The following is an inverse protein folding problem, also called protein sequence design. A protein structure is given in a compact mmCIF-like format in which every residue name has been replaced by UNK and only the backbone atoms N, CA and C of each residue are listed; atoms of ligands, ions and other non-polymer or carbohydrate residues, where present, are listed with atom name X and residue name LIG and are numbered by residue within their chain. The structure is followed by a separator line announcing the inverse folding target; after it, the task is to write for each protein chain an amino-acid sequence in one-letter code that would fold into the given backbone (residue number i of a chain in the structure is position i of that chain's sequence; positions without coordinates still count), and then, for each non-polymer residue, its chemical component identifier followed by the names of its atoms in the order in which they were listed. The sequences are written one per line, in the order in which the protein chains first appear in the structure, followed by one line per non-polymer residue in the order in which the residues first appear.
data_IF_940234913786
#
_entry.id   IF_940234913786
#
_cell.length_a   1.000
_cell.length_b   1.000
_cell.length_c   1.000
_cell.angle_alpha   90.00
_cell.angle_beta   90.00
_cell.angle_gamma   90.00
#
_symmetry.space_group_name_H-M   'P 1'
#
loop_
_entity.id
_entity.type
_entity.pdbx_description
1 polymer ?
#
# COMPACT_ATOMS: atom_id res chain seq x y z
N UNK A 1 18.48 1.34 23.44
CA UNK A 1 18.95 -0.29 22.98
C UNK A 1 18.30 -1.39 23.24
N UNK A 2 18.19 -1.67 24.79
CA UNK A 2 17.74 -2.33 25.18
C UNK A 2 15.92 -3.11 24.76
N UNK A 3 15.15 -1.66 25.24
CA UNK A 3 13.97 -2.21 24.77
C UNK A 3 13.65 -1.88 23.74
N UNK A 4 14.37 -1.57 22.39
CA UNK A 4 14.17 -1.76 20.98
C UNK A 4 14.11 -3.13 20.96
N UNK A 5 15.36 -4.10 21.47
CA UNK A 5 15.00 -5.30 21.22
C UNK A 5 14.16 -5.94 21.89
N UNK A 6 13.23 -5.78 23.09
CA UNK A 6 11.69 -6.38 23.70
C UNK A 6 10.65 -6.36 23.00
N UNK A 7 10.92 -5.00 22.17
CA UNK A 7 9.97 -4.58 21.25
C UNK A 7 9.95 -5.54 19.92
N UNK A 8 10.98 -5.59 19.36
CA UNK A 8 11.21 -6.05 18.01
C UNK A 8 12.74 -6.55 18.02
N UNK A 9 12.30 -7.81 18.24
CA UNK A 9 13.61 -8.85 18.77
C UNK A 9 14.23 -9.37 17.63
N UNK A 10 13.33 -9.38 16.43
CA UNK A 10 13.99 -9.80 14.90
C UNK A 10 15.26 -8.85 14.76
N UNK A 11 15.38 -7.27 15.42
CA UNK A 11 16.18 -6.51 15.17
C UNK A 11 17.48 -7.09 15.28
N UNK A 12 17.55 -7.70 16.62
CA UNK A 12 18.94 -8.08 17.49
C UNK A 12 19.88 -8.78 16.31
N UNK A 13 19.57 -9.52 15.22
CA UNK A 13 20.55 -10.14 14.38
C UNK A 13 20.95 -8.94 13.36
N UNK A 14 20.68 -7.80 12.99
CA UNK A 14 20.25 -6.74 12.35
C UNK A 14 21.31 -5.66 12.67
N UNK A 15 22.78 -5.99 12.17
CA UNK A 15 23.50 -4.21 12.23
C UNK A 15 23.26 -3.69 11.74
N UNK A 16 23.07 -2.22 12.26
CA UNK A 16 22.63 -0.99 11.82
C UNK A 16 23.61 -1.65 10.21
N UNK A 17 23.07 -2.08 9.33
CA UNK A 17 23.72 -2.04 7.75
C UNK A 17 24.76 -0.60 7.40
N UNK A 18 25.22 -0.29 6.82
CA UNK A 18 25.77 0.68 5.90
C UNK A 18 24.52 0.82 4.78
N UNK A 19 23.85 2.21 5.16
CA UNK A 19 23.10 3.32 4.68
C UNK A 19 22.66 2.83 2.98
N UNK A 20 24.33 2.58 2.79
CA UNK A 20 24.66 2.35 1.16
C UNK A 20 24.27 0.89 0.84
N UNK A 21 24.13 0.00 1.64
CA UNK A 21 23.72 -1.26 1.13
C UNK A 21 22.42 -1.35 0.87
N UNK A 22 22.26 -1.93 -0.94
CA UNK A 22 20.99 -2.00 -1.44
C UNK A 22 20.35 -3.25 -0.88
N UNK A 23 18.49 -2.99 -0.64
CA UNK A 23 17.92 -3.95 -0.18
C UNK A 23 17.24 -4.75 -1.03
N UNK A 24 18.00 -6.34 -1.25
CA UNK A 24 17.31 -6.71 -2.30
C UNK A 24 16.30 -7.66 -2.17
N UNK A 25 15.12 -6.95 -1.65
CA UNK A 25 13.62 -7.15 -2.37
C UNK A 25 12.94 -8.46 -1.12
N UNK A 26 13.30 -8.64 -0.01
CA UNK A 26 12.57 -9.53 0.99
C UNK A 26 12.03 -8.96 1.99
N UNK A 27 10.49 -8.71 2.16
CA UNK A 27 9.64 -7.97 2.88
C UNK A 27 10.09 -8.03 4.45
N UNK A 28 11.03 -9.15 5.16
CA UNK A 28 11.80 -9.36 6.27
C UNK A 28 13.77 -8.95 6.05
N UNK A 29 13.69 -8.09 5.24
CA UNK A 29 15.40 -7.23 5.01
C UNK A 29 14.58 -6.06 6.29
N UNK A 30 16.18 -6.19 6.77
CA UNK A 30 16.78 -5.05 7.42
C UNK A 30 16.18 -3.91 7.69
N UNK A 31 16.58 -3.11 6.42
CA UNK A 31 16.22 -1.85 5.75
C UNK A 31 14.85 -1.23 6.24
N UNK A 32 13.61 -2.27 6.02
CA UNK A 32 12.29 -2.07 5.73
C UNK A 32 12.49 -1.57 6.96
N UNK A 33 12.75 -2.48 8.31
CA UNK A 33 12.36 -2.25 9.58
C UNK A 33 13.24 -1.16 10.07
N UNK A 34 14.10 -0.66 9.86
CA UNK A 34 15.31 0.40 10.02
C UNK A 34 14.91 1.63 9.44
N UNK A 35 14.27 1.76 8.71
CA UNK A 35 13.63 3.12 8.22
C UNK A 35 12.42 3.22 9.15
N UNK A 36 11.30 2.24 10.26
CA UNK A 36 10.72 2.67 11.34
C UNK A 36 11.42 3.30 12.51
N UNK A 37 12.16 2.06 12.95
CA UNK A 37 13.59 2.59 14.16
C UNK A 37 14.19 4.22 13.79
N UNK A 38 14.99 4.22 12.35
CA UNK A 38 15.01 5.63 12.47
C UNK A 38 13.87 6.84 12.30
N UNK A 39 12.62 6.75 12.19
CA UNK A 39 11.54 7.80 12.58
C UNK A 39 11.29 7.83 14.06
N UNK A 40 11.15 6.51 14.61
CA UNK A 40 10.87 6.25 16.07
C UNK A 40 11.81 7.17 17.18
N UNK A 41 13.47 6.52 16.47
CA UNK A 41 14.20 6.99 17.53
C UNK A 41 14.57 8.75 17.10
N UNK A 42 14.13 9.40 16.08
CA UNK A 42 15.13 10.52 15.57
C UNK A 42 16.30 10.18 14.95
N UNK A 43 16.68 9.32 14.30
CA UNK A 43 18.25 8.75 13.62
C UNK A 43 17.68 9.54 12.13
N UNK A 44 17.35 10.97 11.95
CA UNK A 44 17.32 11.35 10.60
C UNK A 44 18.43 11.85 9.92
N UNK A 45 19.36 11.54 10.27
CA UNK A 45 20.71 11.64 9.29
C UNK A 45 20.95 10.15 8.62
N UNK A 46 20.60 8.84 9.45
CA UNK A 46 20.46 7.68 9.13
C UNK A 46 19.61 7.85 7.70
N UNK A 47 18.30 8.11 8.35
CA UNK A 47 17.16 7.75 7.21
C UNK A 47 17.45 8.92 5.89
N UNK A 48 18.09 10.04 6.03
CA UNK A 48 18.50 10.55 4.89
C UNK A 48 19.12 10.28 4.20
N UNK A 49 20.30 9.54 4.47
CA UNK A 49 21.46 8.78 3.92
C UNK A 49 20.48 7.39 3.15
N UNK A 50 20.26 6.75 3.65
CA UNK A 50 19.47 5.45 3.04
C UNK A 50 17.99 5.46 2.13
N UNK A 51 17.38 6.49 2.43
CA UNK A 51 16.45 6.58 1.68
C UNK A 51 16.34 6.45 -0.05
N UNK A 52 17.19 7.50 -0.44
CA UNK A 52 17.63 7.41 -1.69
C UNK A 52 18.66 5.93 -2.55
N UNK A 53 18.38 5.04 -1.83
CA UNK A 53 19.20 3.87 -1.94
C UNK A 53 18.35 2.41 -2.14
N UNK A 54 17.03 2.92 -1.16
CA UNK A 54 15.72 1.93 -0.86
C UNK A 54 15.29 1.67 -2.18
N UNK A 55 15.24 0.19 -3.02
CA UNK A 55 15.07 -0.17 -3.66
C UNK A 55 13.50 -1.30 -3.90
N UNK A 56 13.16 -1.44 -1.94
CA UNK A 56 11.83 -1.58 -2.01
C UNK A 56 11.46 -1.24 -0.83
N UNK A 57 10.70 -1.18 -0.15
CA UNK A 57 9.90 -0.12 0.67
C UNK A 57 8.81 -1.01 1.12
N UNK A 58 8.37 -1.64 2.61
CA UNK A 58 7.42 -2.83 3.05
C UNK A 58 7.21 -2.17 4.23
N UNK A 59 6.20 -1.00 4.42
CA UNK A 59 5.32 -0.09 5.69
C UNK A 59 4.27 -0.71 5.86
N UNK A 60 4.09 -2.36 6.44
CA UNK A 60 3.07 -2.94 7.15
C UNK A 60 3.30 -2.64 8.80
N UNK A 61 2.04 -2.27 9.33
CA UNK A 61 1.89 -2.55 11.03
C UNK A 61 3.08 -1.39 11.34
N UNK A 62 3.00 -0.46 11.08
CA UNK A 62 2.90 1.36 11.76
C UNK A 62 2.28 1.72 13.08
N UNK A 63 3.09 1.30 13.81
CA UNK A 63 2.41 1.09 15.67
C UNK A 63 1.82 2.71 16.08
N UNK A 64 2.66 4.10 14.95
CA UNK A 64 2.36 5.24 15.50
C UNK A 64 1.89 5.88 14.30
N UNK A 65 0.48 5.75 14.12
CA UNK A 65 -0.18 6.56 12.71
C UNK A 65 0.74 8.06 12.17
N UNK A 66 0.85 8.87 13.04
CA UNK A 66 1.15 10.12 12.79
C UNK A 66 2.58 10.05 12.65
N UNK A 67 3.92 9.04 13.22
CA UNK A 67 5.08 8.96 11.94
C UNK A 67 4.70 8.70 10.60
N UNK A 68 3.58 7.29 10.26
CA UNK A 68 3.02 7.08 8.94
C UNK A 68 2.89 8.14 8.11
N UNK A 69 2.05 8.92 8.43
CA UNK A 69 1.81 10.33 8.13
C UNK A 69 2.85 11.37 7.77
N UNK A 70 3.76 10.98 8.81
CA UNK A 70 5.46 12.38 8.39
C UNK A 70 6.36 11.36 7.43
N UNK A 71 5.70 10.22 7.34
CA UNK A 71 6.77 9.63 6.40
C UNK A 71 6.26 10.08 4.83
N UNK A 72 5.21 9.40 4.60
CA UNK A 72 4.68 9.90 3.15
C UNK A 72 4.89 11.52 3.26
N UNK A 73 4.58 12.63 3.80
CA UNK A 73 4.90 13.85 3.86
C UNK A 73 6.48 13.95 3.17
N UNK A 74 7.38 14.01 4.21
CA UNK A 74 8.60 14.23 4.71
C UNK A 74 9.80 13.38 4.06
N UNK A 75 9.23 12.02 3.99
CA UNK A 75 10.21 11.19 4.01
C UNK A 75 10.60 10.19 2.42
N UNK A 76 9.16 9.67 2.40
CA UNK A 76 8.60 9.16 0.76
C UNK A 76 9.20 9.57 -0.26
N UNK A 77 9.42 10.83 -0.61
CA UNK A 77 9.71 11.67 -1.77
C UNK A 77 11.05 11.75 -1.73
N UNK A 78 12.00 11.09 -0.87
CA UNK A 78 13.63 10.99 -0.84
C UNK A 78 14.08 9.90 -1.43
N UNK A 79 12.72 8.84 -1.48
CA UNK A 79 13.43 7.43 -2.24
C UNK A 79 13.29 7.07 -3.44
N UNK A 80 14.52 7.91 -3.91
CA UNK A 80 14.91 8.15 -5.74
C UNK A 80 15.07 6.65 -6.38
N UNK A 81 15.68 5.91 -5.73
CA UNK A 81 15.66 4.44 -6.34
C UNK A 81 14.74 3.30 -5.79
N UNK A 82 13.44 3.74 -5.36
CA UNK A 82 12.33 2.91 -5.09
C UNK A 82 11.44 2.26 -6.34
N UNK A 83 11.75 0.55 -6.85
CA UNK A 83 11.10 0.29 -7.78
C UNK A 83 9.50 -0.48 -7.21
N UNK A 84 9.73 -0.67 -5.59
CA UNK A 84 8.34 -0.97 -5.14
C UNK A 84 8.24 -1.13 -3.72
N UNK A 85 7.15 -0.40 -3.22
CA UNK A 85 6.14 0.12 -2.02
C UNK A 85 4.80 -1.03 -1.91
N UNK A 86 5.00 -1.30 -0.64
CA UNK A 86 3.95 -1.90 -0.50
C UNK A 86 3.18 -1.58 1.20
N UNK A 87 2.25 -0.80 1.20
CA UNK A 87 1.81 0.06 2.73
C UNK A 87 0.53 -0.26 2.81
N UNK A 88 0.38 -0.46 4.05
CA UNK A 88 -1.41 -0.25 4.76
C UNK A 88 -1.36 0.81 5.32
N UNK A 89 -2.66 1.46 5.58
CA UNK A 89 -3.50 2.82 6.59
C UNK A 89 -4.28 2.30 6.95
N UNK A 90 -4.81 2.66 7.94
CA UNK A 90 -6.37 2.53 9.04
C UNK A 90 -6.71 4.08 8.43
N UNK A 91 -5.83 5.33 8.22
CA UNK A 91 -6.58 6.33 8.34
C UNK A 91 -6.40 6.93 6.97
N UNK A 92 -7.42 7.64 6.85
CA UNK A 92 -7.64 8.16 5.28
C UNK A 92 -6.62 8.99 4.62
N UNK A 93 -6.19 9.81 5.79
CA UNK A 93 -5.74 11.06 5.80
C UNK A 93 -3.96 10.68 5.22
N UNK A 94 -3.60 9.72 5.51
CA UNK A 94 -2.40 9.04 5.20
C UNK A 94 -2.65 8.61 3.49
N UNK A 95 -3.68 8.68 3.30
CA UNK A 95 -3.64 8.41 1.46
C UNK A 95 -3.79 9.34 0.72
N UNK A 96 -4.35 10.62 1.10
CA UNK A 96 -3.96 11.52 0.71
C UNK A 96 -2.54 12.00 0.61
N UNK A 97 -1.75 11.96 1.61
CA UNK A 97 -0.20 12.32 1.82
C UNK A 97 0.54 11.19 0.52
N UNK A 98 0.36 10.28 0.59
CA UNK A 98 0.89 8.95 0.16
C UNK A 98 0.57 9.30 -1.69
N UNK A 99 -0.77 9.72 -2.13
CA UNK A 99 -0.91 9.82 -3.39
C UNK A 99 0.10 11.63 -3.77
N UNK A 100 -0.08 12.70 -2.55
CA UNK A 100 0.89 13.79 -3.47
C UNK A 100 2.42 12.82 -3.51
N UNK A 101 2.81 12.36 -2.66
CA UNK A 101 4.08 12.16 -2.46
C UNK A 101 4.88 10.69 -3.67
N UNK A 102 3.95 10.12 -4.26
CA UNK A 102 4.25 8.97 -5.17
C UNK A 102 4.56 9.61 -6.36
N UNK A 103 4.22 10.38 -7.37
CA UNK A 103 4.67 10.91 -8.34
C UNK A 103 6.24 11.61 -8.57
N UNK A 104 6.83 11.61 -7.07
CA UNK A 104 7.88 11.91 -7.32
C UNK A 104 9.30 10.91 -7.42
N UNK A 105 8.41 9.90 -7.08
CA UNK A 105 9.00 8.09 -7.22
C UNK A 105 9.18 7.57 -8.49
N UNK A 106 9.83 8.14 -8.85
CA UNK A 106 10.22 8.12 -11.22
C UNK A 106 10.82 6.83 -11.64
N UNK A 107 11.56 6.10 -9.82
CA UNK A 107 11.57 4.59 -10.52
C UNK A 107 10.45 3.74 -9.96
N UNK A 108 9.32 3.87 -9.23
CA UNK A 108 8.61 2.68 -8.66
C UNK A 108 7.83 2.05 -10.34
N UNK A 109 7.75 0.92 -9.69
CA UNK A 109 6.96 -0.27 -11.01
C UNK A 109 6.23 -0.88 -10.06
N UNK A 110 6.01 -1.21 -8.91
CA UNK A 110 5.43 -1.84 -8.50
C UNK A 110 5.13 -1.34 -7.05
N UNK A 111 3.00 -1.00 -7.15
CA UNK A 111 2.63 -0.84 -5.70
C UNK A 111 1.65 -1.49 -5.14
N UNK A 112 1.67 -1.69 -4.09
CA UNK A 112 0.82 -2.93 -3.44
C UNK A 112 -0.24 -1.99 -1.74
N UNK A 113 -1.29 -1.98 -1.88
CA UNK A 113 -1.88 -0.72 -1.24
C UNK A 113 -3.25 -1.75 -0.71
N UNK A 114 -3.39 -1.49 1.10
CA UNK A 114 -4.36 -2.18 1.98
C UNK A 114 -4.92 -0.93 2.58
N UNK A 115 -6.22 -0.58 2.16
CA UNK A 115 -6.49 0.32 2.21
C UNK A 115 -8.31 0.60 3.05
N UNK A 116 -8.14 0.85 4.46
CA UNK A 116 -9.23 0.42 5.65
C UNK A 116 -9.55 1.85 5.40
N UNK A 117 -10.83 1.96 4.81
CA UNK A 117 -11.37 3.81 4.68
C UNK A 117 -11.88 3.54 3.19
N UNK A 118 -11.53 4.68 2.46
CA UNK A 118 -12.35 5.53 1.22
C UNK A 118 -11.98 4.31 0.24
N UNK A 119 -12.91 3.29 -0.29
CA UNK A 119 -13.04 2.53 -0.99
C UNK A 119 -12.80 2.81 -2.80
N UNK A 120 -12.70 4.51 -2.52
CA UNK A 120 -12.75 5.05 -4.42
C UNK A 120 -11.02 5.48 -3.91
N UNK A 121 -10.20 5.29 -3.68
CA UNK A 121 -9.10 5.65 -3.82
C UNK A 121 -8.17 4.88 -4.90
N UNK A 122 -7.80 5.44 -5.74
CA UNK A 122 -6.65 5.43 -6.14
C UNK A 122 -5.67 5.87 -6.32
N UNK A 123 -4.52 5.79 -5.89
CA UNK A 123 -3.39 6.76 -6.05
C UNK A 123 -2.65 7.26 -7.37
N UNK A 124 -2.42 8.72 -6.95
CA UNK A 124 -1.87 9.30 -8.49
C UNK A 124 -0.10 8.77 -8.43
N UNK A 125 -0.18 8.04 -9.56
CA UNK A 125 0.75 7.28 -9.39
C UNK A 125 1.94 7.85 -10.37
N UNK A 126 3.14 7.73 -10.49
CA UNK A 126 4.67 7.81 -11.34
C UNK A 126 4.06 7.17 -12.95
N UNK A 127 4.68 7.84 -13.52
CA UNK A 127 4.86 7.67 -14.73
C UNK A 127 5.15 6.10 -15.31
N UNK A 128 6.08 5.26 -14.16
CA UNK A 128 6.67 4.32 -14.78
C UNK A 128 5.97 2.73 -13.98
N UNK A 129 4.96 3.49 -13.50
CA UNK A 129 4.25 2.23 -12.92
C UNK A 129 4.05 1.09 -13.70
N UNK A 130 4.36 -0.12 -13.32
CA UNK A 130 3.83 -1.45 -14.16
C UNK A 130 2.73 -2.27 -13.67
N UNK A 131 2.58 -2.64 -12.58
CA UNK A 131 1.91 -3.04 -11.62
C UNK A 131 1.13 -2.20 -10.24
N UNK A 132 -0.03 -2.17 -10.56
CA UNK A 132 -0.99 -1.60 -8.93
C UNK A 132 -1.52 -2.75 -8.50
N UNK A 133 -1.53 -2.88 -7.47
CA UNK A 133 -2.27 -3.61 -6.40
C UNK A 133 -3.23 -2.78 -5.26
N UNK A 134 -4.31 -3.21 -5.36
CA UNK A 134 -5.22 -2.37 -4.55
C UNK A 134 -6.18 -3.38 -3.61
N UNK A 135 -6.11 -3.39 -2.48
CA UNK A 135 -6.76 -4.49 -1.43
C UNK A 135 -7.89 -3.58 -0.54
N UNK A 136 -9.00 -2.99 -1.16
CA UNK A 136 -9.79 -2.34 -0.37
C UNK A 136 -10.80 -3.26 0.64
N UNK A 137 -10.26 -2.47 1.98
CA UNK A 137 -11.24 -3.66 3.30
C UNK A 137 -12.56 -2.72 3.19
N UNK A 138 -13.15 -1.85 3.01
CA UNK A 138 -14.64 -1.77 2.74
C UNK A 138 -15.44 -1.82 1.54
N UNK A 139 -14.74 -2.60 1.07
CA UNK A 139 -15.69 -3.35 -0.16
C UNK A 139 -17.06 -4.26 0.25
N UNK A 140 -16.39 -4.37 1.85
CA UNK A 140 -17.66 -5.41 2.75
C UNK A 140 -17.97 -4.38 3.76
N UNK A 141 -19.40 -4.41 4.61
CA UNK A 141 -19.97 -3.70 5.38
C UNK A 141 -20.54 -5.21 6.52
N UNK A 142 -19.89 -4.89 7.47
CA UNK A 142 -19.94 -5.98 8.98
C UNK A 142 -21.00 -5.19 9.89
N UNK A 143 -22.48 -5.95 9.93
CA UNK A 143 -23.57 -5.26 11.07
C UNK A 143 -23.69 -6.55 11.58
N UNK A 144 -23.94 -6.20 12.89
CA UNK A 144 -24.52 -7.29 13.90
C UNK A 144 -26.05 -6.92 14.09
N UNK A 145 -26.98 -7.67 13.47
CA UNK A 145 -28.58 -7.62 13.89
C UNK A 145 -28.72 -9.02 14.58
N UNK A 146 -29.36 -8.67 15.57
CA UNK A 146 -29.89 -9.43 16.87
C UNK A 146 -28.88 -10.56 17.18
N UNK A 147 -27.47 -10.33 17.41
CA UNK A 147 -26.39 -10.77 18.13
C UNK A 147 -25.90 -11.67 16.72
N UNK A 148 -26.27 -11.91 15.33
CA UNK A 148 -25.84 -12.61 14.43
C UNK A 148 -24.85 -11.17 14.30
N UNK A 149 -23.30 -11.37 13.23
CA UNK A 149 -22.89 -11.04 12.14
C UNK A 149 -22.90 -11.49 10.89
N UNK A 150 -23.31 -10.27 10.02
CA UNK A 150 -23.41 -10.48 8.52
C UNK A 150 -22.96 -10.08 7.72
N UNK A 151 -22.23 -10.22 7.05
CA UNK A 151 -21.14 -9.80 5.88
C UNK A 151 -21.85 -9.34 4.60
N UNK A 152 -21.95 -8.29 4.28
CA UNK A 152 -22.59 -7.45 2.94
C UNK A 152 -21.85 -6.83 1.91
N UNK A 153 -22.13 -6.62 0.51
CA UNK A 153 -21.11 -6.35 -0.29
C UNK A 153 -21.25 -4.73 -0.05
N UNK A 154 -20.43 -3.87 -0.26
CA UNK A 154 -20.27 -2.74 -0.05
C UNK A 154 -20.18 -2.01 -1.57
N UNK A 155 -21.66 -2.23 -2.33
CA UNK A 155 -21.84 -2.04 -3.56
C UNK A 155 -21.17 -0.13 -3.89
N UNK A 156 -22.28 0.53 -3.11
CA UNK A 156 -21.83 2.20 -3.50
C UNK A 156 -19.99 2.27 -3.55
N UNK A 157 -19.39 1.91 -3.13
CA UNK A 157 -17.82 1.21 -2.69
C UNK A 157 -17.41 1.12 -3.76
N UNK A 158 -17.72 0.04 -4.22
CA UNK A 158 -17.37 -0.75 -5.58
C UNK A 158 -17.61 -0.07 -6.51
N UNK A 159 -18.96 0.76 -7.08
CA UNK A 159 -19.03 1.55 -8.19
C UNK A 159 -18.31 2.84 -7.90
N UNK A 160 -17.54 3.22 -6.60
CA UNK A 160 -17.22 4.58 -6.86
C UNK A 160 -15.39 4.35 -7.38
N UNK A 161 -15.24 3.05 -7.41
CA UNK A 161 -13.93 2.66 -7.72
C UNK A 161 -13.58 2.47 -9.73
N UNK A 162 -15.09 2.61 -10.23
CA UNK A 162 -15.16 2.39 -11.49
C UNK A 162 -14.45 3.54 -12.22
N UNK A 163 -14.70 4.90 -12.03
CA UNK A 163 -14.28 6.29 -12.67
C UNK A 163 -12.73 5.96 -12.55
N UNK A 164 -12.01 5.90 -11.24
CA UNK A 164 -10.58 6.07 -10.74
C UNK A 164 -10.09 4.73 -11.46
N UNK A 165 -10.61 3.63 -12.05
CA UNK A 165 -10.03 2.55 -12.56
C UNK A 165 -9.89 2.77 -13.82
N UNK A 166 -10.89 4.05 -14.82
CA UNK A 166 -10.96 4.12 -16.07
C UNK A 166 -10.12 5.00 -16.32
N UNK A 167 -9.81 5.90 -15.11
CA UNK A 167 -9.08 6.88 -14.74
C UNK A 167 -7.34 6.72 -14.73
N UNK A 168 -6.84 5.07 -14.34
CA UNK A 168 -5.22 4.86 -13.97
C UNK A 168 -5.28 3.66 -15.60
N UNK A 169 -6.03 3.16 -16.42
CA UNK A 169 -5.73 2.76 -17.41
C UNK A 169 -5.66 3.81 -18.74
N UNK A 170 -6.27 4.93 -18.45
CA UNK A 170 -5.84 6.04 -19.46
C UNK A 170 -4.72 6.68 -19.14
N UNK A 171 -4.30 7.12 -18.06
CA UNK A 171 -2.84 7.31 -17.19
C UNK A 171 -1.57 6.46 -17.91
N UNK A 172 -1.93 5.11 -17.37
CA UNK A 172 -1.21 4.37 -17.31
C UNK A 172 -1.33 3.20 -18.31
N UNK A 173 -1.43 3.42 -19.57
CA UNK A 173 -1.83 2.51 -20.69
C UNK A 173 -1.23 1.16 -21.00
N UNK A 174 0.28 0.91 -20.44
CA UNK A 174 0.64 -0.30 -20.03
C UNK A 174 1.09 -1.27 -18.85
N UNK A 175 0.05 -0.63 -17.67
CA UNK A 175 0.28 -0.84 -16.80
C UNK A 175 -0.84 -2.12 -16.48
N UNK A 176 -0.63 -2.93 -15.18
CA UNK A 176 -2.11 -3.70 -15.24
C UNK A 176 -2.09 -3.63 -13.32
N UNK A 177 -3.26 -3.80 -12.97
CA UNK A 177 -4.02 -3.47 -12.18
C UNK A 177 -4.54 -4.35 -11.43
N UNK A 178 -3.68 -5.29 -9.99
CA UNK A 178 -5.08 -6.21 -9.56
C UNK A 178 -5.90 -5.49 -8.56
N UNK A 179 -6.79 -5.69 -7.96
CA UNK A 179 -8.09 -5.28 -6.91
C UNK A 179 -8.38 -6.83 -6.50
N UNK A 180 -7.71 -6.64 -5.40
CA UNK A 180 -8.18 -7.88 -4.34
C UNK A 180 -9.32 -7.99 -3.58
N UNK A 181 -9.82 -8.73 -3.26
CA UNK A 181 -11.13 -8.14 -2.34
C UNK A 181 -10.94 -9.58 -1.43
N UNK A 182 -10.70 -9.46 0.09
CA UNK A 182 -10.98 -10.56 0.96
C UNK A 182 -12.75 -10.79 0.95
N UNK A 183 -12.80 -11.95 0.84
CA UNK A 183 -14.56 -12.39 0.34
C UNK A 183 -14.22 -13.94 0.59
N UNK A 184 -15.40 -13.99 1.89
CA UNK A 184 -14.98 -15.38 2.29
C UNK A 184 -16.57 -16.33 1.24
N UNK A 185 -17.28 -15.30 0.84
CA UNK A 185 -18.47 -16.40 -0.17
C UNK A 185 -17.81 -16.20 -1.61
N UNK A 186 -18.05 -17.58 -2.78
CA UNK A 186 -18.10 -18.15 -3.90
C UNK A 186 -19.48 -17.22 -4.88
N UNK A 187 -20.12 -16.56 -4.29
CA UNK A 187 -21.63 -16.11 -4.88
C UNK A 187 -21.56 -14.60 -4.89
N UNK A 188 -20.22 -14.31 -4.27
CA UNK A 188 -20.18 -12.32 -4.24
C UNK A 188 -19.51 -12.09 -5.61
N UNK A 189 -18.93 -12.96 -5.87
CA UNK A 189 -17.94 -12.83 -7.50
C UNK A 189 -18.68 -12.13 -8.49
N UNK A 190 -19.49 -12.86 -9.01
CA UNK A 190 -20.33 -12.74 -9.95
C UNK A 190 -21.11 -11.09 -10.12
N UNK A 191 -21.47 -10.89 -8.85
CA UNK A 191 -22.27 -9.66 -8.64
C UNK A 191 -21.19 -8.24 -8.62
N UNK A 192 -20.27 -8.59 -7.90
CA UNK A 192 -19.19 -7.72 -7.50
C UNK A 192 -18.95 -7.73 -8.96
N UNK A 193 -18.49 -8.60 -9.95
CA UNK A 193 -18.26 -8.43 -11.59
C UNK A 193 -18.90 -7.50 -12.24
N UNK A 194 -20.44 -7.57 -11.96
CA UNK A 194 -21.62 -6.97 -12.36
C UNK A 194 -21.51 -5.02 -11.94
N UNK A 195 -21.37 -5.51 -10.60
CA UNK A 195 -21.20 -4.19 -10.53
C UNK A 195 -20.00 -3.34 -10.40
N UNK A 196 -18.38 -3.78 -10.73
CA UNK A 196 -17.58 -3.05 -11.03
C UNK A 196 -17.80 -2.95 -12.67
N UNK A 197 -18.70 -3.53 -13.55
CA UNK A 197 -18.81 -3.62 -14.61
C UNK A 197 -17.32 -4.29 -15.56
N UNK A 198 -16.55 -4.92 -15.03
CA UNK A 198 -15.00 -5.34 -15.50
C UNK A 198 -14.84 -5.35 -16.85
N UNK A 199 -16.08 -5.23 -17.94
CA UNK A 199 -15.75 -5.43 -19.15
C UNK A 199 -15.83 -4.39 -19.53
N UNK A 200 -15.78 -3.04 -18.84
CA UNK A 200 -15.40 -2.11 -19.43
C UNK A 200 -13.74 -1.50 -19.45
N UNK A 201 -12.82 -2.81 -18.51
CA UNK A 201 -11.35 -2.63 -18.27
C UNK A 201 -10.99 -4.00 -19.12
N UNK A 202 -9.61 -3.29 -19.58
CA UNK A 202 -8.87 -4.18 -20.34
C UNK A 202 -8.37 -5.50 -19.79
N UNK A 203 -9.34 -6.29 -20.68
CA UNK A 203 -9.06 -7.31 -19.64
C UNK A 203 -7.22 -8.58 -19.49
N UNK A 204 -6.74 -8.38 -20.11
CA UNK A 204 -5.36 -8.44 -20.09
C UNK A 204 -4.37 -7.96 -19.05
N UNK A 205 -4.89 -6.74 -18.53
CA UNK A 205 -4.49 -5.52 -17.30
C UNK A 205 -5.06 -5.27 -16.32
N UNK A 206 -5.99 -5.54 -15.95
CA UNK A 206 -6.98 -5.92 -14.85
C UNK A 206 -7.14 -7.29 -14.34
N UNK A 207 -6.71 -7.39 -12.69
CA UNK A 207 -7.93 -8.58 -12.99
C UNK A 207 -8.38 -8.52 -11.66
N UNK A 208 -9.07 -9.38 -11.04
CA UNK A 208 -9.97 -9.11 -10.06
C UNK A 208 -9.86 -10.60 -8.77
N UNK A 209 -8.93 -10.58 -8.06
CA UNK A 209 -8.80 -11.77 -6.98
C UNK A 209 -9.32 -11.52 -5.94
N UNK A 210 -9.85 -12.56 -5.39
CA UNK A 210 -10.45 -12.72 -3.83
C UNK A 210 -9.66 -13.93 -3.20
N UNK A 211 -9.93 -13.27 -1.79
CA UNK A 211 -9.30 -14.11 -1.01
C UNK A 211 -9.82 -14.42 0.56
#
# INVERSE_FOLDING_TARGET
MLELFTKYPFLLNYSIEDPLVRNQGQPNQPNNSMVFFALEHGKRDWLQSALPHLEYLHLIDFLNPDLLSEFFQKWLPKCSDLHQLSTHSKIDKDFVYLSAALPSLTRLLNINLIIFGSNSFIPNLPGSIETCKIVPMGAYLYRCIDGQYITEINRDSLIALISPLLLFFEQHPDATFELSLYSKLSTDQQEIKELLNVSQFPKERFSLTHY
#
